data_IF_063154364060
#
_entry.id   IF_063154364060
#
_cell.length_a   1.000
_cell.length_b   1.000
_cell.length_c   1.000
_cell.angle_alpha   90.00
_cell.angle_beta   90.00
_cell.angle_gamma   90.00
#
_symmetry.space_group_name_H-M   'P 1'
#
loop_
_entity.id
_entity.type
_entity.pdbx_description
1 polymer ?
#
# COMPACT_ATOMS: atom_id res chain seq x y z
N UNK A 1 -3.07 -14.86 6.01
CA UNK A 1 -4.29 -14.57 6.23
C UNK A 1 -3.84 -12.75 5.42
N UNK A 2 -4.79 -12.46 4.94
CA UNK A 2 -5.02 -10.90 4.06
C UNK A 2 -5.20 -10.26 5.06
N UNK A 3 -5.63 -9.05 4.78
CA UNK A 3 -6.30 -8.09 5.22
C UNK A 3 -7.51 -8.07 5.63
N UNK A 4 -8.72 -8.68 4.88
CA UNK A 4 -9.71 -8.85 5.33
C UNK A 4 -10.19 -10.02 6.29
N UNK A 5 -9.40 -11.41 5.41
CA UNK A 5 -9.35 -12.76 6.84
C UNK A 5 -9.19 -12.20 7.79
N UNK A 6 -8.05 -10.74 7.97
CA UNK A 6 -7.67 -10.57 9.41
C UNK A 6 -8.80 -10.13 10.41
N UNK A 7 -9.49 -9.27 9.74
CA UNK A 7 -11.36 -9.43 10.20
C UNK A 7 -12.37 -10.07 10.44
N UNK A 8 -12.15 -10.97 9.27
CA UNK A 8 -12.97 -12.12 9.65
C UNK A 8 -12.91 -12.99 10.91
N UNK A 9 -11.76 -13.10 11.39
CA UNK A 9 -11.06 -14.15 12.52
C UNK A 9 -10.89 -13.15 13.46
N UNK A 10 -12.02 -11.43 13.43
CA UNK A 10 -11.79 -11.13 14.79
C UNK A 10 -10.67 -10.24 15.60
N UNK A 11 -9.42 -10.06 14.05
CA UNK A 11 -8.89 -8.59 14.21
C UNK A 11 -9.38 -7.61 14.62
N UNK A 12 -8.84 -6.08 14.98
CA UNK A 12 -9.56 -5.01 15.80
C UNK A 12 -9.01 -4.06 14.73
N UNK A 13 -8.04 -4.51 13.91
CA UNK A 13 -7.37 -3.82 13.14
C UNK A 13 -5.57 -3.92 12.15
N UNK A 14 -5.32 -3.11 11.56
CA UNK A 14 -3.96 -3.89 10.71
C UNK A 14 -2.89 -2.28 11.40
N UNK A 15 -1.61 -2.67 11.51
CA UNK A 15 -0.46 -1.71 11.10
C UNK A 15 -0.45 -1.52 9.70
N UNK A 16 -0.54 -0.60 9.13
CA UNK A 16 -0.42 -0.31 7.61
C UNK A 16 0.75 0.59 7.43
N UNK A 17 1.77 0.18 6.24
CA UNK A 17 1.94 1.26 5.41
C UNK A 17 1.69 2.54 4.92
N UNK A 18 1.69 3.61 5.31
CA UNK A 18 0.89 4.83 4.31
C UNK A 18 1.18 4.91 3.11
N UNK A 19 1.64 4.29 1.97
CA UNK A 19 1.61 4.29 0.89
C UNK A 19 0.45 3.22 0.33
N UNK A 20 -0.30 2.72 0.82
CA UNK A 20 -1.38 2.32 0.47
C UNK A 20 -2.75 2.44 1.28
N UNK A 21 -2.47 3.64 2.80
CA UNK A 21 -3.47 3.04 3.88
C UNK A 21 -4.75 3.60 3.46
N UNK A 22 -5.04 4.87 2.69
CA UNK A 22 -6.44 4.86 2.33
C UNK A 22 -7.37 4.16 1.73
N UNK A 23 -6.84 3.08 1.18
CA UNK A 23 -7.73 2.26 0.08
C UNK A 23 -8.12 1.15 1.67
N UNK A 24 -7.09 1.19 2.07
CA UNK A 24 -7.02 -0.05 3.37
C UNK A 24 -7.99 0.58 4.53
N UNK A 25 -7.59 1.79 5.01
CA UNK A 25 -8.82 2.35 5.72
C UNK A 25 -10.73 2.20 5.31
N UNK A 26 -10.29 2.32 3.81
CA UNK A 26 -11.57 2.27 3.55
C UNK A 26 -12.47 0.98 3.24
N UNK A 27 -11.68 -0.05 3.34
CA UNK A 27 -11.55 -1.27 3.12
C UNK A 27 -12.29 -1.93 4.78
N UNK A 28 -11.54 -1.05 5.57
CA UNK A 28 -11.70 -1.41 6.87
C UNK A 28 -13.31 -1.11 7.62
N UNK A 29 -13.30 0.03 6.75
CA UNK A 29 -14.25 1.08 7.10
C UNK A 29 -15.61 0.48 6.11
N UNK A 30 -15.61 -0.60 4.83
CA UNK A 30 -16.52 -1.32 4.23
C UNK A 30 -16.92 -2.56 5.20
N UNK A 31 -15.65 -3.25 6.01
CA UNK A 31 -16.34 -4.03 6.60
C UNK A 31 -17.16 -4.28 7.91
N UNK A 32 -16.16 -3.12 8.24
CA UNK A 32 -17.16 -2.76 9.62
C UNK A 32 -18.70 -2.13 9.22
N UNK A 33 -18.59 -1.58 8.43
CA UNK A 33 -20.63 -1.46 7.61
C UNK A 33 -20.94 -3.18 7.32
N UNK A 34 -20.52 -4.05 7.29
CA UNK A 34 -20.87 -5.40 6.84
C UNK A 34 -21.03 -5.54 5.68
N UNK A 35 -20.44 -4.26 4.66
CA UNK A 35 -20.10 -4.67 3.05
C UNK A 35 -18.60 -5.01 2.62
N UNK A 36 -18.76 -6.32 3.01
CA UNK A 36 -17.97 -7.10 2.56
C UNK A 36 -17.21 -7.14 1.30
N UNK A 37 -18.11 -6.73 0.16
CA UNK A 37 -18.33 -6.69 -1.46
C UNK A 37 -16.70 -5.43 -1.37
N UNK A 38 -17.61 -4.57 -1.27
CA UNK A 38 -16.56 -2.76 -0.88
C UNK A 38 -15.87 -3.46 -0.28
N UNK A 39 -15.12 -4.27 0.85
CA UNK A 39 -14.52 -4.56 1.26
C UNK A 39 -13.01 -5.27 0.34
N UNK A 40 -13.75 -6.01 -0.13
CA UNK A 40 -12.75 -7.09 -0.97
C UNK A 40 -12.32 -6.38 -1.41
N UNK A 41 -13.24 -5.70 -2.54
CA UNK A 41 -12.90 -4.11 -3.84
C UNK A 41 -11.76 -3.82 -3.78
N UNK A 42 -11.81 -3.07 -2.35
CA UNK A 42 -10.79 -1.85 -2.24
C UNK A 42 -9.28 -2.70 -1.72
N UNK A 43 -9.29 -3.80 -1.10
CA UNK A 43 -8.17 -4.75 -1.22
C UNK A 43 -7.65 -4.88 -2.24
N UNK A 44 -8.37 -5.78 -2.88
CA UNK A 44 -8.40 -6.02 -4.42
C UNK A 44 -7.40 -4.79 -5.36
N UNK A 45 -7.47 -3.51 -5.02
CA UNK A 45 -7.21 -2.33 -5.68
C UNK A 45 -5.80 -2.37 -5.16
N UNK A 46 -5.39 -2.69 -3.89
CA UNK A 46 -4.19 -2.17 -3.81
C UNK A 46 -3.14 -3.64 -3.71
N UNK A 47 -3.77 -4.77 -3.53
CA UNK A 47 -3.02 -5.68 -3.52
C UNK A 47 -1.52 -6.35 -4.60
N UNK A 48 -1.64 -5.48 -6.38
CA UNK A 48 -0.76 -5.39 -6.83
C UNK A 48 0.52 -4.52 -6.49
N UNK A 49 0.21 -3.56 -5.59
CA UNK A 49 1.14 -2.51 -5.08
C UNK A 49 1.46 -3.20 -3.93
N UNK A 50 0.69 -4.43 -2.75
CA UNK A 50 1.14 -4.56 -1.14
C UNK A 50 2.30 -5.93 -1.99
N UNK A 51 1.95 -6.46 -2.94
CA UNK A 51 2.71 -8.13 -3.45
C UNK A 51 4.07 -7.35 -3.57
N UNK A 52 4.31 -5.75 -4.71
CA UNK A 52 5.43 -5.62 -5.26
C UNK A 52 6.45 -4.99 -3.52
N UNK A 53 5.75 -4.46 -3.48
CA UNK A 53 6.32 -3.69 -1.81
C UNK A 53 6.98 -4.84 -1.06
N UNK A 54 5.99 -5.72 -0.61
CA UNK A 54 6.55 -7.16 0.09
C UNK A 54 7.11 -7.75 0.22
N UNK A 55 7.91 -7.68 -1.20
CA UNK A 55 8.91 -8.92 -1.49
C UNK A 55 10.47 -9.04 -0.74
N UNK A 56 10.49 -8.58 0.17
CA UNK A 56 11.21 -8.28 1.05
C UNK A 56 11.44 -7.14 2.19
N UNK A 57 11.91 -7.01 3.36
CA UNK A 57 12.42 -5.62 3.81
C UNK A 57 13.14 -4.52 2.68
N UNK A 58 14.07 -5.32 2.61
CA UNK A 58 14.55 -3.95 1.85
C UNK A 58 14.12 -3.51 0.80
N UNK A 59 12.89 -4.11 -0.11
CA UNK A 59 11.94 -3.87 -1.26
C UNK A 59 11.21 -2.69 -0.27
N UNK A 60 10.28 -2.95 0.59
CA UNK A 60 9.59 -2.60 1.78
C UNK A 60 9.31 -0.97 1.86
N UNK A 61 11.19 -0.86 2.49
CA UNK A 61 11.45 0.23 2.63
C UNK A 61 12.02 0.79 1.76
N UNK A 62 12.69 0.68 0.92
CA UNK A 62 13.11 1.06 -1.05
C UNK A 62 12.01 1.69 -1.49
N UNK A 63 11.15 0.93 -2.05
CA UNK A 63 9.67 1.25 -2.89
C UNK A 63 8.33 1.54 -1.98
N UNK A 64 8.02 1.34 -0.59
CA UNK A 64 7.52 1.32 0.02
C UNK A 64 7.01 3.30 0.27
N UNK A 65 8.14 3.59 0.23
CA UNK A 65 8.43 5.18 0.96
C UNK A 65 8.16 6.19 -0.34
N UNK A 66 8.58 5.59 -2.14
CA UNK A 66 8.79 6.40 -3.39
C UNK A 66 7.24 5.94 -3.46
N UNK A 67 6.35 5.35 -3.27
CA UNK A 67 4.99 4.97 -3.74
C UNK A 67 4.17 6.10 -2.63
N UNK A 68 4.60 5.80 -2.18
CA UNK A 68 4.13 6.97 -1.01
C UNK A 68 4.51 8.61 -1.26
N UNK A 69 5.84 8.81 -1.50
CA UNK A 69 6.02 9.67 -1.86
C UNK A 69 5.73 10.67 -3.27
N UNK A 70 5.64 9.65 -4.33
CA UNK A 70 4.37 9.70 -5.40
C UNK A 70 3.12 9.92 -5.58
N UNK A 71 2.20 9.71 -4.17
CA UNK A 71 1.03 9.76 -4.14
C UNK A 71 0.78 11.01 -3.42
N UNK A 72 1.46 11.03 -2.20
CA UNK A 72 2.25 12.55 -1.53
C UNK A 72 2.26 13.90 -1.90
N UNK A 73 3.44 13.62 -2.93
CA UNK A 73 3.81 14.94 -3.72
C UNK A 73 5.30 15.18 -2.76
N UNK A 74 5.78 14.00 -1.82
CA UNK A 74 7.04 14.40 -1.29
C UNK A 74 8.13 13.77 -1.52
N UNK A 75 9.23 14.77 -1.89
CA UNK A 75 11.03 13.74 -2.73
C UNK A 75 11.50 13.25 -1.58
N UNK A 76 11.32 11.91 -1.97
CA UNK A 76 12.30 10.75 -1.18
C UNK A 76 14.10 11.05 -1.17
N UNK A 77 14.62 11.04 0.32
CA UNK A 77 15.73 10.33 0.13
C UNK A 77 16.40 9.02 0.99
N UNK A 78 17.08 8.78 0.39
CA UNK A 78 17.89 7.54 1.12
C UNK A 78 19.39 7.79 2.31
N UNK A 79 18.96 7.70 3.20
CA UNK A 79 19.96 7.31 4.15
C UNK A 79 20.76 5.90 4.17
N UNK A 80 22.38 5.84 3.88
CA UNK A 80 22.94 5.01 3.68
C UNK A 80 23.12 4.26 4.74
N UNK A 81 23.20 2.82 4.83
CA UNK A 81 23.51 1.41 3.60
C UNK A 81 21.71 1.41 3.24
N UNK A 82 21.62 1.85 1.97
CA UNK A 82 19.99 1.35 1.43
C UNK A 82 20.35 0.84 0.07
N UNK A 83 19.10 0.14 -0.07
CA UNK A 83 18.83 -0.78 -1.70
C UNK A 83 18.61 0.39 -2.30
N UNK A 84 19.41 0.88 -3.79
CA UNK A 84 19.19 1.56 -4.66
C UNK A 84 17.89 1.20 -5.77
N UNK A 85 16.95 1.77 -5.79
CA UNK A 85 15.80 1.44 -7.05
C UNK A 85 16.04 0.80 -8.28
N UNK A 86 15.87 -0.08 -8.64
CA UNK A 86 16.39 -0.11 -10.39
C UNK A 86 15.52 0.55 -11.24
N UNK A 87 15.68 0.68 -12.24
CA UNK A 87 14.88 1.54 -13.41
C UNK A 87 13.49 0.26 -13.54
N UNK A 88 13.13 -0.72 -13.52
CA UNK A 88 12.09 -1.69 -13.85
C UNK A 88 11.39 -1.33 -11.92
N UNK A 89 11.51 -1.19 -10.93
CA UNK A 89 11.11 -0.86 -10.28
C UNK A 89 10.46 0.86 -9.66
N UNK A 90 11.21 1.37 -10.48
CA UNK A 90 10.75 2.97 -10.52
C UNK A 90 9.76 3.00 -11.42
N UNK A 91 9.37 2.40 -12.51
CA UNK A 91 8.55 2.33 -13.79
C UNK A 91 7.32 1.76 -13.17
N UNK A 92 7.26 0.27 -12.13
CA UNK A 92 6.40 0.09 -11.04
C UNK A 92 5.62 0.86 -9.91
N UNK A 93 6.66 1.95 -9.60
CA UNK A 93 6.01 3.02 -8.71
C UNK A 93 5.42 3.90 -9.27
N UNK A 94 5.65 4.26 -10.55
CA UNK A 94 5.13 5.26 -11.49
C UNK A 94 3.38 4.84 -11.89
N UNK A 95 3.32 3.65 -12.16
CA UNK A 95 2.63 3.22 -12.71
C UNK A 95 1.43 2.99 -11.31
N UNK A 96 1.74 1.87 -10.41
CA UNK A 96 0.73 2.11 -8.99
C UNK A 96 0.46 3.36 -8.20
N UNK A 97 1.58 4.25 -8.35
CA UNK A 97 0.94 5.92 -8.22
C UNK A 97 -0.20 6.20 -8.91
N UNK A 98 0.21 6.37 -10.49
CA UNK A 98 -1.05 6.52 -11.05
C UNK A 98 -2.93 5.90 -10.96
N UNK A 99 -2.38 4.50 -11.09
CA UNK A 99 -3.53 3.96 -10.42
C UNK A 99 -4.04 3.74 -9.12
N UNK A 100 -3.38 4.07 -7.85
CA UNK A 100 -4.00 4.44 -6.92
C UNK A 100 -4.18 5.94 -6.79
N UNK A 101 -4.15 6.37 -7.55
CA UNK A 101 -4.06 8.22 -7.19
C UNK A 101 -3.26 8.98 -6.38
N UNK A 102 -3.45 9.96 -6.18
CA UNK A 102 -2.84 11.19 -5.46
C UNK A 102 -3.78 10.63 -3.86
N UNK A 103 -2.94 10.81 -2.48
CA UNK A 103 -3.57 10.45 -1.29
C UNK A 103 -4.49 11.72 -1.48
N UNK A 104 -5.74 11.37 -0.44
CA UNK A 104 -6.54 12.66 0.31
C UNK A 104 -6.06 13.47 1.28
N UNK A 105 -5.86 14.66 0.94
CA UNK A 105 -5.92 15.62 2.32
C UNK A 105 -6.76 15.68 3.11
#
# INVERSE_FOLDING_TARGET
LELIDNFRIGCRGMILAPDCADYAVRAYHAFRAGDEVTAEAEYARILPAAVFVMQGIESLVCYGKRLFGARAGIPVHDRAPAMRPGEPGLAMVERFAIGLGRLPG
#
